data_IF_689083765608
#
_entry.id   IF_689083765608
#
_cell.length_a   1.000
_cell.length_b   1.000
_cell.length_c   1.000
_cell.angle_alpha   90.00
_cell.angle_beta   90.00
_cell.angle_gamma   90.00
#
_symmetry.space_group_name_H-M   'P 1'
#
loop_
_entity.id
_entity.type
_entity.pdbx_description
1 polymer ?
#
# COMPACT_ATOMS: atom_id res chain seq x y z
N UNK A 1 4.29 -24.87 -9.45
CA UNK A 1 3.36 -23.55 -9.20
C UNK A 1 3.16 -24.60 -8.07
N UNK A 2 3.58 -24.73 -6.42
CA UNK A 2 3.46 -25.95 -6.02
C UNK A 2 2.02 -25.57 -5.37
N UNK A 3 1.24 -25.78 -5.21
CA UNK A 3 -0.30 -25.91 -4.57
C UNK A 3 -0.94 -25.16 -4.35
N UNK A 4 -1.35 -23.61 -5.05
CA UNK A 4 -2.39 -22.63 -5.22
C UNK A 4 -3.52 -23.37 -5.32
N UNK A 5 -4.76 -23.20 -4.88
CA UNK A 5 -6.19 -24.04 -5.35
C UNK A 5 -6.31 -22.97 -6.32
N UNK A 6 -7.52 -23.35 -7.17
CA UNK A 6 -8.15 -23.14 -8.59
C UNK A 6 -8.94 -21.60 -7.94
N UNK A 7 -9.20 -21.50 -6.99
CA UNK A 7 -10.34 -20.35 -6.74
C UNK A 7 -9.34 -19.24 -6.47
N UNK A 8 -8.19 -19.41 -5.46
CA UNK A 8 -7.24 -18.60 -5.34
C UNK A 8 -6.17 -18.21 -6.92
N UNK A 9 -5.88 -18.76 -7.24
CA UNK A 9 -5.12 -18.69 -8.59
C UNK A 9 -5.82 -17.96 -9.62
N UNK A 10 -7.37 -18.11 -9.63
CA UNK A 10 -7.83 -17.22 -10.28
C UNK A 10 -8.48 -15.84 -10.13
N UNK A 11 -8.37 -15.67 -8.74
CA UNK A 11 -8.20 -14.47 -7.72
C UNK A 11 -7.28 -13.51 -8.11
N UNK A 12 -6.04 -14.03 -8.52
CA UNK A 12 -4.49 -13.88 -8.72
C UNK A 12 -4.86 -13.19 -9.97
N UNK A 13 -5.21 -14.18 -10.55
CA UNK A 13 -5.09 -13.69 -12.14
C UNK A 13 -6.11 -12.95 -12.79
N UNK A 14 -7.17 -12.74 -12.07
CA UNK A 14 -7.96 -11.46 -11.72
C UNK A 14 -7.25 -9.99 -11.72
N UNK A 15 -6.12 -10.00 -10.92
CA UNK A 15 -5.34 -8.83 -10.72
C UNK A 15 -4.25 -8.82 -11.70
N UNK A 16 -4.24 -9.23 -13.32
CA UNK A 16 -3.59 -9.58 -14.03
C UNK A 16 -2.07 -9.97 -13.80
N UNK A 17 -2.19 -10.80 -12.50
CA UNK A 17 -0.70 -11.05 -12.22
C UNK A 17 -0.59 -12.53 -13.08
N UNK A 18 1.00 -12.83 -13.99
CA UNK A 18 1.14 -13.80 -14.39
C UNK A 18 1.89 -14.57 -14.03
N UNK A 19 1.97 -15.70 -14.51
CA UNK A 19 2.61 -17.22 -13.87
C UNK A 19 4.24 -16.92 -12.80
N UNK A 20 4.88 -16.00 -13.87
CA UNK A 20 6.22 -15.90 -13.27
C UNK A 20 6.16 -14.81 -12.11
N UNK A 21 5.34 -14.03 -11.85
CA UNK A 21 5.11 -12.82 -11.30
C UNK A 21 4.33 -13.91 -9.46
N UNK A 22 3.51 -14.76 -10.02
CA UNK A 22 2.32 -15.49 -8.71
C UNK A 22 3.66 -16.51 -8.11
N UNK A 23 4.83 -17.15 -9.42
CA UNK A 23 5.50 -18.06 -8.71
C UNK A 23 6.95 -16.92 -7.57
N UNK A 24 6.79 -15.68 -8.01
CA UNK A 24 7.95 -14.74 -7.31
C UNK A 24 7.50 -14.42 -6.22
N UNK A 25 6.04 -14.35 -6.02
CA UNK A 25 5.21 -14.45 -4.64
C UNK A 25 5.49 -15.41 -3.76
N UNK A 26 5.95 -16.32 -4.27
CA UNK A 26 6.25 -17.35 -3.12
C UNK A 26 4.77 -18.27 -2.75
N UNK A 27 3.30 -17.44 -3.05
CA UNK A 27 2.45 -17.76 -2.41
C UNK A 27 1.56 -19.17 -2.58
N UNK A 28 0.91 -19.74 -1.27
CA UNK A 28 0.65 -20.75 -1.82
C UNK A 28 -0.73 -21.21 -0.88
N UNK A 29 -1.50 -22.19 -1.44
CA UNK A 29 -2.58 -22.46 -0.15
C UNK A 29 -2.41 -23.68 0.16
N UNK A 30 -3.24 -23.56 1.74
CA UNK A 30 -2.67 -24.40 2.71
C UNK A 30 -3.74 -25.64 3.04
N UNK A 31 -3.09 -26.84 3.21
CA UNK A 31 -3.48 -28.24 3.16
C UNK A 31 -5.07 -28.14 3.58
N UNK A 32 -5.96 -28.33 3.53
CA UNK A 32 -7.42 -28.81 4.14
C UNK A 32 -6.97 -29.88 5.41
N UNK A 33 -7.84 -29.76 6.32
CA UNK A 33 -7.81 -30.57 7.74
C UNK A 33 -6.99 -30.32 8.47
N UNK A 34 -6.18 -31.38 9.27
CA UNK A 34 -5.58 -31.16 10.14
C UNK A 34 -4.27 -30.30 10.33
N UNK A 35 -3.42 -30.64 9.40
CA UNK A 35 -2.42 -29.53 8.72
C UNK A 35 -2.68 -28.02 8.70
N UNK A 36 -3.74 -27.71 8.08
CA UNK A 36 -4.02 -26.54 7.75
C UNK A 36 -4.68 -25.56 9.53
N UNK A 37 -5.15 -26.57 10.29
CA UNK A 37 -5.13 -26.04 12.11
C UNK A 37 -4.12 -25.92 12.68
N UNK A 38 -2.82 -26.86 12.53
CA UNK A 38 -1.72 -26.54 13.18
C UNK A 38 -0.71 -25.67 12.12
N UNK A 39 -0.62 -25.30 10.81
CA UNK A 39 -0.26 -24.25 10.31
C UNK A 39 -0.47 -23.15 10.90
N UNK A 40 -2.08 -22.50 10.93
CA UNK A 40 -2.41 -21.48 11.68
C UNK A 40 -2.21 -21.10 13.23
N UNK A 41 -2.49 -22.21 14.03
CA UNK A 41 -1.95 -22.00 15.33
C UNK A 41 -0.40 -21.72 15.65
N UNK A 42 0.29 -21.89 14.49
CA UNK A 42 1.92 -21.65 14.36
C UNK A 42 2.07 -20.58 13.90
N UNK A 43 1.38 -20.28 12.56
CA UNK A 43 1.63 -18.98 12.24
C UNK A 43 1.39 -17.86 12.37
N UNK A 44 -0.08 -18.26 12.89
CA UNK A 44 -0.88 -16.36 13.38
C UNK A 44 -1.10 -16.89 14.52
N UNK A 45 -1.00 -17.98 15.52
CA UNK A 45 -1.56 -17.74 16.87
C UNK A 45 -2.61 -18.19 17.33
N UNK A 46 -3.62 -18.73 15.93
CA UNK A 46 -5.26 -18.92 16.16
C UNK A 46 -5.46 -19.64 15.12
N UNK A 47 -6.59 -20.70 15.08
CA UNK A 47 -7.34 -20.95 13.58
C UNK A 47 -9.10 -20.83 14.08
N UNK A 48 -9.17 -20.10 15.17
CA UNK A 48 -10.69 -19.27 15.29
C UNK A 48 -10.77 -18.26 15.50
N UNK A 49 -11.82 -17.47 14.60
CA UNK A 49 -12.13 -16.46 14.63
C UNK A 49 -13.84 -16.55 15.27
N UNK A 50 -14.22 -15.93 16.14
CA UNK A 50 -15.34 -16.06 17.09
C UNK A 50 -15.28 -17.05 17.61
N UNK A 51 -16.78 -17.54 16.81
CA UNK A 51 -17.34 -19.23 16.88
C UNK A 51 -16.88 -20.15 15.89
N UNK A 52 -16.58 -19.69 14.75
CA UNK A 52 -16.26 -20.16 13.44
C UNK A 52 -14.14 -20.97 13.56
N UNK A 53 -14.35 -22.23 13.02
CA UNK A 53 -13.15 -22.74 12.52
C UNK A 53 -12.56 -22.27 10.98
N UNK A 54 -11.48 -21.84 11.25
CA UNK A 54 -11.32 -21.16 9.74
C UNK A 54 -10.85 -21.97 8.81
N UNK A 55 -10.37 -23.14 9.22
CA UNK A 55 -10.22 -24.70 8.35
C UNK A 55 -11.85 -25.01 8.17
N UNK A 56 -12.88 -25.06 8.53
CA UNK A 56 -14.18 -25.69 8.30
C UNK A 56 -14.89 -24.57 7.22
N UNK A 57 -14.91 -23.73 7.65
CA UNK A 57 -15.41 -22.80 6.99
C UNK A 57 -14.93 -21.70 5.50
N UNK A 58 -13.46 -21.78 5.24
CA UNK A 58 -12.56 -21.61 3.97
C UNK A 58 -12.76 -23.22 3.34
N UNK A 59 -12.92 -22.55 2.33
CA UNK A 59 -12.86 -23.66 0.85
C UNK A 59 -10.89 -23.62 0.97
N UNK A 60 -11.00 -22.59 1.07
CA UNK A 60 -9.49 -21.74 0.74
C UNK A 60 -9.20 -21.21 1.51
N UNK A 61 -7.66 -21.12 1.80
CA UNK A 61 -6.42 -20.08 2.69
C UNK A 61 -5.19 -20.11 2.27
N UNK A 62 -5.00 -18.76 1.27
CA UNK A 62 -3.92 -18.51 0.46
C UNK A 62 -2.82 -17.58 1.17
N UNK A 63 -1.81 -18.48 1.73
CA UNK A 63 -0.75 -17.61 2.26
C UNK A 63 0.22 -16.57 1.32
N UNK A 64 0.29 -15.45 1.65
CA UNK A 64 1.59 -14.48 1.32
C UNK A 64 2.77 -14.21 2.23
N UNK A 65 3.65 -14.93 1.92
CA UNK A 65 5.00 -15.20 3.07
C UNK A 65 5.88 -13.35 2.19
N UNK A 66 5.91 -12.77 3.43
CA UNK A 66 6.88 -11.24 3.35
C UNK A 66 8.16 -11.65 2.86
N UNK A 67 9.38 -10.91 2.26
CA UNK A 67 10.43 -11.04 2.44
C UNK A 67 11.07 -11.09 3.65
N UNK A 68 10.34 -10.46 4.36
CA UNK A 68 11.02 -10.87 6.13
C UNK A 68 10.55 -11.78 6.63
N UNK A 69 11.83 -12.49 7.50
CA UNK A 69 11.90 -13.52 8.54
C UNK A 69 10.61 -13.60 9.17
N UNK A 70 9.60 -15.20 9.27
CA UNK A 70 8.98 -15.14 9.55
C UNK A 70 7.45 -14.45 9.87
N UNK A 71 7.32 -13.46 8.76
CA UNK A 71 6.15 -12.52 8.56
C UNK A 71 5.38 -13.60 7.22
N UNK A 72 3.75 -14.04 7.47
CA UNK A 72 3.49 -14.02 6.44
C UNK A 72 1.46 -13.41 6.90
N UNK A 73 0.99 -13.03 5.88
CA UNK A 73 -0.62 -13.11 6.02
C UNK A 73 -1.21 -14.39 4.92
N UNK A 74 -2.50 -14.29 5.60
CA UNK A 74 -3.25 -14.87 4.48
C UNK A 74 -4.71 -14.27 4.15
N UNK A 75 -5.06 -14.75 2.98
CA UNK A 75 -6.34 -14.44 2.13
C UNK A 75 -7.09 -15.60 2.44
N UNK A 76 -8.73 -15.41 3.05
CA UNK A 76 -9.29 -15.95 3.21
C UNK A 76 -10.26 -16.31 2.05
N UNK A 77 -10.88 -17.62 1.59
CA UNK A 77 -12.21 -17.95 0.43
C UNK A 77 -12.90 -18.95 1.03
N UNK A 78 -13.93 -18.26 1.43
CA UNK A 78 -14.43 -16.78 1.19
C UNK A 78 -13.98 -16.56 2.37
N UNK A 79 -14.31 -14.59 2.62
CA UNK A 79 -13.57 -13.47 3.90
C UNK A 79 -14.93 -14.45 5.32
N UNK A 80 -14.40 -14.36 6.02
CA UNK A 80 -15.47 -14.27 7.51
C UNK A 80 -15.28 -13.43 8.28
N UNK A 81 -16.37 -12.38 8.52
CA UNK A 81 -16.61 -11.73 9.34
C UNK A 81 -16.05 -10.43 8.79
N UNK A 82 -17.00 -10.01 7.52
CA UNK A 82 -16.02 -8.88 6.49
C UNK A 82 -13.96 -9.16 6.16
N UNK A 83 -13.52 -10.05 7.14
CA UNK A 83 -12.30 -9.90 6.98
C UNK A 83 -11.63 -10.92 5.65
N UNK A 84 -11.41 -9.87 4.62
CA UNK A 84 -10.57 -10.69 3.44
C UNK A 84 -9.11 -11.17 3.61
N UNK A 85 -8.50 -10.80 4.92
CA UNK A 85 -7.14 -10.94 4.86
C UNK A 85 -6.82 -11.40 6.64
N UNK A 86 -5.93 -12.10 7.21
CA UNK A 86 -5.42 -12.21 7.73
C UNK A 86 -3.78 -12.16 8.42
N UNK A 87 -3.36 -11.65 9.68
CA UNK A 87 -2.06 -11.44 10.04
C UNK A 87 -2.19 -12.42 11.35
N UNK A 88 -0.76 -12.69 12.02
CA UNK A 88 -0.26 -13.44 13.16
C UNK A 88 -0.87 -12.60 14.13
N UNK A 89 -1.40 -13.22 15.45
CA UNK A 89 -1.73 -12.03 16.65
C UNK A 89 -0.94 -11.61 17.54
N UNK A 90 -0.63 -9.96 17.70
CA UNK A 90 0.38 -9.25 17.98
C UNK A 90 1.20 -8.86 17.29
N UNK A 91 1.34 -9.41 15.73
CA UNK A 91 2.25 -9.12 14.92
C UNK A 91 2.37 -7.20 14.70
N UNK A 92 3.70 -6.93 14.40
CA UNK A 92 3.95 -5.41 13.93
C UNK A 92 3.22 -5.29 12.56
N UNK A 93 3.15 -4.78 11.99
CA UNK A 93 2.89 -4.53 10.28
C UNK A 93 4.40 -4.35 9.55
N UNK A 94 4.10 -4.45 8.76
CA UNK A 94 5.34 -5.00 7.69
C UNK A 94 4.92 -4.52 6.23
N UNK A 95 6.13 -3.95 5.46
CA UNK A 95 5.87 -3.69 4.24
C UNK A 95 6.17 -4.70 3.13
N UNK A 96 5.50 -5.47 2.06
CA UNK A 96 5.56 -6.15 1.17
C UNK A 96 6.04 -5.60 -0.03
N UNK A 97 7.07 -6.56 -0.64
CA UNK A 97 7.72 -6.40 -1.65
C UNK A 97 7.78 -7.69 -2.54
N UNK A 98 8.32 -8.18 -3.23
CA UNK A 98 8.69 -8.80 -4.59
C UNK A 98 10.24 -9.14 -3.73
N UNK A 99 10.93 -10.30 -3.25
CA UNK A 99 12.04 -10.94 -3.07
C UNK A 99 13.12 -10.40 -3.75
N UNK A 100 12.51 -10.87 -5.45
CA UNK A 100 13.34 -9.71 -6.44
C UNK A 100 14.01 -8.47 -6.65
N UNK A 101 13.21 -7.80 -5.61
CA UNK A 101 12.82 -6.55 -5.61
C UNK A 101 14.22 -5.88 -4.15
N UNK A 102 14.61 -7.00 -3.18
CA UNK A 102 14.91 -6.69 -2.18
C UNK A 102 16.65 -5.59 -2.25
N UNK A 103 17.23 -6.26 -3.26
CA UNK A 103 18.28 -5.74 -4.08
C UNK A 103 17.77 -3.81 -4.20
N UNK A 104 16.78 -3.42 -4.58
CA UNK A 104 16.27 -1.83 -5.19
C UNK A 104 15.97 -1.55 -3.45
N UNK A 105 16.14 -2.23 -2.36
CA UNK A 105 15.54 -0.96 -0.90
C UNK A 105 16.74 -0.15 -0.59
N UNK A 106 17.97 -0.15 -1.08
CA UNK A 106 19.06 0.76 -0.76
C UNK A 106 19.46 1.56 -1.99
N UNK A 107 18.99 1.31 -3.05
CA UNK A 107 19.06 1.89 -4.45
C UNK A 107 18.20 3.53 -4.43
N UNK A 108 18.73 4.99 -3.76
CA UNK A 108 17.78 5.97 -3.69
C UNK A 108 17.68 6.47 -5.06
N UNK A 109 18.64 6.38 -6.21
CA UNK A 109 18.21 6.41 -7.62
C UNK A 109 16.69 5.81 -8.02
N UNK A 110 16.55 4.77 -7.41
CA UNK A 110 15.31 3.94 -8.14
C UNK A 110 14.09 4.33 -7.35
N UNK A 111 12.90 5.24 -8.19
CA UNK A 111 11.92 5.51 -7.36
C UNK A 111 11.21 4.15 -7.05
N UNK A 112 10.31 4.67 -6.10
CA UNK A 112 9.53 3.54 -5.01
C UNK A 112 8.07 3.68 -5.55
N UNK A 113 7.67 2.96 -6.08
CA UNK A 113 5.66 3.37 -6.24
C UNK A 113 5.51 2.53 -4.88
N UNK A 114 4.52 3.22 -3.73
CA UNK A 114 3.67 2.98 -2.35
C UNK A 114 2.40 2.30 -2.86
N UNK A 115 1.71 1.30 -2.69
CA UNK A 115 0.39 0.89 -2.56
C UNK A 115 -0.39 0.00 -1.23
N UNK A 116 -1.45 -0.06 -1.64
CA UNK A 116 -1.86 -1.43 -0.28
C UNK A 116 -2.11 -2.75 -1.23
N UNK A 117 -1.95 -3.72 -0.02
CA UNK A 117 -1.45 -5.32 -0.38
C UNK A 117 -0.79 -5.63 -1.53
N UNK A 118 -0.79 -6.90 -0.93
CA UNK A 118 0.15 -8.01 -1.62
C UNK A 118 0.64 -8.01 -3.06
N UNK A 119 -1.23 -7.84 -3.82
CA UNK A 119 -1.41 -8.34 -4.89
C UNK A 119 -1.14 -7.27 -5.72
N UNK A 120 -1.41 -5.62 -5.71
CA UNK A 120 -1.12 -4.71 -6.05
C UNK A 120 -0.06 -4.88 -6.19
N UNK A 121 0.40 -4.76 -4.88
CA UNK A 121 2.32 -4.25 -5.06
C UNK A 121 3.08 -5.08 -6.13
N UNK A 122 2.53 -6.71 -6.44
CA UNK A 122 3.17 -7.70 -7.15
C UNK A 122 2.76 -7.14 -8.64
N UNK A 123 1.46 -6.89 -8.58
CA UNK A 123 0.83 -6.36 -10.13
C UNK A 123 1.94 -5.08 -10.45
N UNK A 124 1.86 -3.90 -9.86
CA UNK A 124 3.16 -3.03 -10.15
C UNK A 124 4.27 -3.47 -10.01
N UNK A 125 4.89 -4.07 -9.37
CA UNK A 125 6.12 -4.30 -9.93
C UNK A 125 6.42 -5.37 -10.70
N UNK A 126 5.46 -5.86 -11.41
CA UNK A 126 5.43 -6.90 -12.75
C UNK A 126 5.51 -5.41 -13.51
N UNK A 127 4.66 -4.86 -13.56
CA UNK A 127 4.37 -3.80 -14.69
C UNK A 127 5.48 -2.51 -14.88
N UNK A 128 6.31 -2.45 -13.69
CA UNK A 128 7.00 -0.99 -13.59
C UNK A 128 8.57 -1.78 -13.72
N UNK A 129 8.97 -3.09 -13.50
CA UNK A 129 9.60 -3.60 -13.65
C UNK A 129 11.27 -3.04 -12.99
N UNK A 130 12.22 -3.23 -13.98
CA UNK A 130 13.37 -2.66 -12.83
C UNK A 130 14.00 -1.56 -12.54
N UNK A 131 12.85 -0.55 -12.98
CA UNK A 131 12.81 1.12 -13.02
C UNK A 131 12.53 1.60 -11.96
N UNK A 132 11.46 0.78 -11.25
CA UNK A 132 10.95 0.97 -10.21
C UNK A 132 11.30 -0.24 -8.92
N UNK A 133 11.12 0.57 -7.51
CA UNK A 133 10.63 -0.72 -6.36
C UNK A 133 9.12 -0.39 -5.89
N UNK A 134 8.61 -0.94 -6.01
CA UNK A 134 7.27 -1.70 -5.43
C UNK A 134 7.07 -2.24 -3.86
N UNK A 135 6.48 -0.87 -3.39
CA UNK A 135 5.85 -1.18 -1.67
C UNK A 135 4.62 -1.38 -1.60
N UNK A 136 4.07 -2.51 -0.62
CA UNK A 136 2.97 -2.32 -0.13
C UNK A 136 2.94 -2.84 1.55
N UNK A 137 2.17 -1.72 1.43
CA UNK A 137 1.69 -1.53 3.10
C UNK A 137 0.56 -2.83 3.44
N UNK A 138 0.17 -3.92 4.34
CA UNK A 138 -0.92 -4.62 4.94
C UNK A 138 -2.47 -4.00 5.08
N UNK A 139 -2.60 -2.42 5.00
CA UNK A 139 -3.84 -1.59 5.21
C UNK A 139 -3.31 -0.40 4.71
N UNK A 140 -4.16 0.89 4.51
CA UNK A 140 -3.93 1.82 4.59
C UNK A 140 -3.51 2.79 5.65
N UNK A 141 -3.79 2.36 6.93
CA UNK A 141 -3.09 2.38 8.26
C UNK A 141 -1.70 1.48 8.80
N UNK A 142 -1.38 0.66 8.15
CA UNK A 142 -0.46 -0.09 8.08
C UNK A 142 0.99 0.04 8.11
N UNK A 143 1.54 1.01 7.78
CA UNK A 143 2.39 1.75 7.25
C UNK A 143 3.59 2.34 7.96
N UNK A 144 3.10 2.80 8.74
CA UNK A 144 4.07 3.82 9.59
C UNK A 144 5.26 2.97 10.40
N UNK A 145 4.82 1.83 10.76
CA UNK A 145 5.90 1.40 12.43
C UNK A 145 6.54 -0.41 11.47
N UNK A 146 6.68 -0.03 9.92
CA UNK A 146 7.17 -1.16 9.40
C UNK A 146 8.69 -1.16 9.74
N UNK A 147 9.41 -2.58 10.30
CA UNK A 147 10.66 -2.60 10.54
C UNK A 147 11.92 -2.27 8.85
N UNK A 148 10.79 -2.45 7.85
CA UNK A 148 11.46 -2.63 6.32
C UNK A 148 12.27 -1.11 6.20
N UNK A 149 11.29 -0.08 6.92
CA UNK A 149 12.00 1.40 6.68
C UNK A 149 13.26 1.54 6.66
N UNK A 150 13.81 0.72 8.40
CA UNK A 150 15.39 0.39 8.26
C UNK A 150 15.96 0.37 7.46
N UNK A 151 15.26 -0.44 6.40
CA UNK A 151 16.59 -0.61 5.32
C UNK A 151 16.46 0.00 3.64
N UNK A 152 15.16 0.96 4.01
CA UNK A 152 14.82 1.94 2.63
C UNK A 152 15.41 3.04 2.70
N UNK A 153 16.60 3.03 1.73
CA UNK A 153 16.86 4.51 1.50
C UNK A 153 15.84 5.76 0.95
N UNK A 154 15.57 6.88 1.94
CA UNK A 154 14.29 7.63 1.69
C UNK A 154 14.80 8.72 1.07
N UNK A 155 16.22 9.58 1.61
CA UNK A 155 16.29 10.77 1.51
C UNK A 155 16.82 11.24 -0.13
N UNK A 156 16.40 11.64 -0.59
CA UNK A 156 16.54 12.36 -1.81
C UNK A 156 15.71 11.41 -2.80
N UNK A 157 15.36 10.57 -1.96
CA UNK A 157 13.85 9.26 -3.38
C UNK A 157 13.09 10.22 -3.27
N UNK A 158 12.34 9.95 -5.00
CA UNK A 158 11.33 10.15 -5.42
C UNK A 158 9.89 8.67 -4.61
N UNK A 159 9.30 9.29 -4.14
CA UNK A 159 7.95 7.90 -3.69
C UNK A 159 7.10 8.42 -4.34
N UNK A 160 6.17 7.66 -5.11
CA UNK A 160 4.63 8.06 -5.89
C UNK A 160 3.51 6.93 -5.27
N UNK A 161 3.15 7.68 -4.26
CA UNK A 161 1.78 7.44 -3.46
C UNK A 161 0.92 6.83 -4.50
N UNK A 162 -0.15 5.48 -4.39
CA UNK A 162 -0.31 4.93 -5.26
C UNK A 162 -1.78 4.72 -4.57
N UNK A 163 -2.26 5.18 -3.52
CA UNK A 163 -3.47 4.89 -2.60
C UNK A 163 -5.09 4.50 -3.78
N UNK A 164 -5.44 4.11 -3.04
CA UNK A 164 -7.05 3.92 -4.03
C UNK A 164 -7.90 5.18 -3.84
N UNK A 165 -8.53 5.52 -4.95
CA UNK A 165 -9.22 6.48 -5.23
C UNK A 165 -10.61 6.35 -5.62
N UNK A 166 -11.32 5.56 -4.52
CA UNK A 166 -12.88 5.70 -5.05
C UNK A 166 -13.46 7.48 -5.24
N UNK A 167 -14.25 7.06 -5.74
CA UNK A 167 -15.29 8.58 -6.33
C UNK A 167 -15.68 9.67 -5.38
N UNK A 168 -16.29 8.66 -4.29
CA UNK A 168 -16.02 9.58 -2.67
C UNK A 168 -14.79 8.99 -1.48
N UNK A 169 -13.81 9.79 -1.33
CA UNK A 169 -12.77 9.45 -0.18
C UNK A 169 -13.49 9.45 0.92
N UNK A 170 -13.09 8.54 1.81
CA UNK A 170 -13.83 8.92 2.95
C UNK A 170 -12.45 9.70 4.21
N UNK A 171 -12.88 10.26 4.56
CA UNK A 171 -12.27 11.43 5.63
C UNK A 171 -11.07 10.25 6.14
N UNK A 172 -10.49 9.39 6.23
CA UNK A 172 -9.41 8.27 7.03
C UNK A 172 -8.35 8.14 5.89
N UNK A 173 -8.95 7.87 4.25
CA UNK A 173 -8.26 7.20 3.37
C UNK A 173 -7.49 9.11 3.50
N UNK A 174 -8.00 10.14 3.45
CA UNK A 174 -7.46 11.16 2.93
C UNK A 174 -6.23 11.85 4.09
N UNK A 175 -6.58 11.64 5.62
CA UNK A 175 -5.63 11.43 6.56
C UNK A 175 -4.53 10.56 6.29
N UNK A 176 -4.65 9.19 5.78
CA UNK A 176 -3.46 8.15 5.63
C UNK A 176 -2.75 8.85 4.56
N UNK A 177 -3.05 8.99 3.70
CA UNK A 177 -2.69 9.62 2.56
C UNK A 177 -1.69 10.50 2.90
N UNK A 178 -2.64 11.81 3.61
CA UNK A 178 -1.72 13.64 4.33
C UNK A 178 -0.37 12.59 5.23
N UNK A 179 -1.11 11.86 6.00
CA UNK A 179 0.02 11.26 7.14
C UNK A 179 1.75 10.67 6.28
N UNK A 180 1.14 9.78 5.11
CA UNK A 180 2.17 8.80 5.08
C UNK A 180 3.08 10.10 4.08
N UNK A 181 2.35 11.04 3.18
CA UNK A 181 3.00 11.94 2.44
C UNK A 181 3.96 12.63 3.16
N UNK A 182 3.73 13.39 4.44
CA UNK A 182 4.23 14.18 5.58
C UNK A 182 5.54 13.40 6.31
N UNK A 183 5.14 12.15 6.21
CA UNK A 183 6.18 11.19 6.97
C UNK A 183 7.07 11.02 6.03
N UNK A 184 6.88 10.71 5.13
CA UNK A 184 7.89 10.47 3.82
C UNK A 184 9.00 11.84 3.70
N UNK A 185 8.15 12.86 3.19
CA UNK A 185 8.66 14.23 3.78
C UNK A 185 9.50 14.47 4.79
N UNK A 186 9.02 14.48 5.99
CA UNK A 186 10.09 14.71 7.06
C UNK A 186 11.28 13.63 7.11
N UNK A 187 11.22 12.90 6.22
CA UNK A 187 12.45 11.82 6.00
C UNK A 187 13.14 11.98 4.79
N UNK A 188 12.88 13.46 4.31
CA UNK A 188 13.43 13.66 2.96
C UNK A 188 13.41 12.73 1.92
N UNK A 189 12.48 12.80 1.82
CA UNK A 189 12.07 11.91 0.44
C UNK A 189 11.34 12.81 -0.08
N UNK A 190 11.19 12.51 -1.49
CA UNK A 190 10.48 13.70 -1.95
C UNK A 190 8.64 12.63 -3.32
N UNK A 191 8.04 12.84 -2.01
CA UNK A 191 6.90 12.14 -2.09
C UNK A 191 6.04 12.94 -3.36
N UNK A 192 5.18 11.99 -4.35
CA UNK A 192 4.17 12.21 -5.64
C UNK A 192 3.09 11.29 -5.35
N UNK A 193 2.03 11.97 -5.84
CA UNK A 193 1.10 11.48 -5.76
C UNK A 193 0.03 10.53 -7.01
N UNK A 194 0.35 9.50 -7.55
CA UNK A 194 -0.11 9.12 -9.08
C UNK A 194 -1.40 9.31 -9.16
N UNK A 195 -1.83 9.68 -10.50
CA UNK A 195 -3.06 9.02 -10.48
C UNK A 195 -3.23 8.37 -12.15
N UNK A 196 -4.48 7.97 -11.98
CA UNK A 196 -4.90 7.33 -13.74
C UNK A 196 -6.11 7.49 -13.90
N UNK A 197 -6.44 7.03 -14.65
CA UNK A 197 -7.91 6.66 -15.29
C UNK A 197 -9.41 6.98 -13.76
N UNK A 198 -10.19 7.80 -13.78
CA UNK A 198 -10.65 7.95 -12.74
C UNK A 198 -12.09 6.95 -13.11
N UNK A 199 -12.22 6.11 -14.26
CA UNK A 199 -13.21 5.21 -13.91
C UNK A 199 -12.95 4.15 -13.22
N UNK A 200 -11.47 4.09 -12.87
CA UNK A 200 -10.82 2.96 -11.78
C UNK A 200 -10.25 3.75 -10.61
N UNK A 201 -11.09 2.80 -9.30
CA UNK A 201 -10.70 2.76 -8.32
C UNK A 201 -9.53 2.26 -7.48
N UNK A 202 -8.88 1.72 -8.53
CA UNK A 202 -7.74 0.69 -8.12
C UNK A 202 -6.36 0.46 -9.06
N UNK A 203 -5.49 0.89 -8.50
CA UNK A 203 -4.53 0.75 -9.74
C UNK A 203 -4.06 -0.87 -10.20
N UNK A 204 -4.04 -2.09 -9.59
CA UNK A 204 -4.21 -3.13 -10.31
C UNK A 204 -5.47 -3.17 -11.18
N UNK A 205 -6.88 -2.53 -11.12
CA UNK A 205 -7.62 -3.00 -11.69
C UNK A 205 -7.93 -1.99 -13.08
N UNK A 206 -6.83 -0.59 -12.86
CA UNK A 206 -6.95 -0.16 -14.14
C UNK A 206 -5.97 -0.42 -14.97
N UNK A 207 -4.87 -0.98 -14.37
CA UNK A 207 -3.20 -1.68 -14.99
C UNK A 207 -4.39 -3.04 -15.97
N UNK A 208 -5.14 -3.70 -14.98
CA UNK A 208 -5.40 -5.08 -15.34
C UNK A 208 -6.24 -4.57 -17.17
N UNK A 209 -7.16 -3.64 -17.03
CA UNK A 209 -8.11 -2.79 -17.96
C UNK A 209 -7.03 -3.07 -19.39
N UNK A 210 -6.12 -2.10 -19.00
CA UNK A 210 -4.99 -1.91 -19.58
C UNK A 210 -4.03 -3.06 -20.63
N UNK A 211 -4.07 -3.99 -19.57
CA UNK A 211 -3.74 -5.32 -20.08
C UNK A 211 -4.00 -5.64 -20.60
N UNK A 212 -5.39 -5.65 -20.77
CA UNK A 212 -6.65 -6.51 -21.78
C UNK A 212 -6.88 -5.63 -23.13
N UNK A 213 -6.78 -4.61 -23.47
CA UNK A 213 -7.08 -3.70 -24.33
C UNK A 213 -6.24 -3.39 -25.55
N UNK A 214 -4.96 -3.84 -24.89
CA UNK A 214 -3.54 -4.21 -26.03
C UNK A 214 -2.93 -2.73 -26.71
N UNK A 215 -4.01 -1.37 -26.38
CA UNK A 215 -4.12 -0.45 -27.22
C UNK A 215 -2.72 0.43 -26.53
N UNK A 216 -1.79 0.00 -25.07
CA UNK A 216 -1.01 0.85 -24.49
C UNK A 216 -0.50 0.01 -23.54
N UNK A 217 1.17 -0.34 -23.98
CA UNK A 217 1.38 -1.31 -22.59
C UNK A 217 1.67 -0.43 -21.18
N UNK A 218 0.97 -1.30 -20.12
CA UNK A 218 0.91 -0.94 -18.83
C UNK A 218 2.59 -0.31 -18.16
N UNK A 219 3.61 -0.82 -18.84
CA UNK A 219 4.67 0.25 -18.64
C UNK A 219 4.50 1.67 -18.90
N UNK A 220 4.16 1.82 -20.40
CA UNK A 220 3.97 3.12 -20.44
C UNK A 220 2.26 4.03 -19.69
N UNK A 221 1.69 3.16 -19.76
CA UNK A 221 0.28 3.97 -18.83
C UNK A 221 1.14 4.76 -17.38
N UNK A 222 2.12 3.50 -16.66
CA UNK A 222 2.56 4.00 -15.30
C UNK A 222 3.28 4.87 -15.56
N UNK A 223 4.44 4.85 -16.84
CA UNK A 223 5.19 6.08 -16.91
C UNK A 223 4.53 7.66 -16.92
N UNK A 224 3.84 7.38 -17.60
CA UNK A 224 2.64 8.70 -18.17
C UNK A 224 2.21 9.20 -16.36
N UNK A 225 1.40 8.43 -16.00
CA UNK A 225 1.05 8.39 -14.66
C UNK A 225 2.11 8.77 -13.16
N UNK A 226 2.89 8.54 -13.98
CA UNK A 226 4.45 9.46 -12.90
C UNK A 226 4.75 10.82 -13.40
N UNK A 227 4.74 10.75 -14.99
CA UNK A 227 4.57 12.05 -15.81
C UNK A 227 3.94 12.69 -14.65
N UNK A 228 2.43 12.88 -14.88
CA UNK A 228 2.09 13.45 -14.69
C UNK A 228 1.04 13.62 -12.67
N UNK A 229 1.99 12.88 -12.25
CA UNK A 229 2.16 12.75 -10.64
C UNK A 229 2.52 14.55 -9.94
N UNK A 230 1.42 14.35 -8.96
CA UNK A 230 1.36 15.55 -8.15
C UNK A 230 1.75 15.58 -6.92
N UNK A 231 2.47 16.90 -6.90
CA UNK A 231 3.77 17.13 -5.75
C UNK A 231 3.20 17.93 -4.67
N UNK A 232 1.97 18.25 -4.92
CA UNK A 232 1.12 19.32 -3.66
C UNK A 232 -0.09 18.06 -3.09
N UNK A 233 0.13 17.33 -1.79
CA UNK A 233 -1.17 16.26 -1.65
C UNK A 233 -1.83 17.48 -1.09
N UNK A 234 -2.36 18.79 -1.04
CA UNK A 234 -3.27 19.10 -1.00
C UNK A 234 -4.49 19.27 -2.25
N UNK A 235 -3.99 19.07 -3.66
CA UNK A 235 -4.94 19.07 -4.63
C UNK A 235 -5.77 17.78 -4.83
N UNK A 236 -5.08 16.96 -3.61
CA UNK A 236 -5.87 15.23 -3.91
C UNK A 236 -6.86 14.96 -2.44
N UNK A 237 -6.72 16.08 -1.28
CA UNK A 237 -7.54 16.19 -0.40
C UNK A 237 -8.51 17.34 -0.26
N UNK A 238 -9.84 16.68 -0.28
CA UNK A 238 -11.64 17.61 -0.26
C UNK A 238 -11.58 18.01 0.78
N UNK A 239 -11.77 17.02 1.72
CA UNK A 239 -12.50 16.40 3.25
C UNK A 239 -11.58 17.23 4.63
N UNK A 240 -10.62 17.10 4.43
CA UNK A 240 -9.89 17.87 5.13
C UNK A 240 -9.65 19.05 5.29
N UNK A 241 -10.63 19.79 5.81
CA UNK A 241 -10.74 21.36 5.75
C UNK A 241 -10.36 21.82 6.80
N UNK A 242 -10.04 23.17 7.27
CA UNK A 242 -10.14 24.23 8.82
C UNK A 242 -10.94 23.81 9.45
N UNK A 243 -12.46 23.29 9.04
CA UNK A 243 -13.33 22.47 10.00
C UNK A 243 -13.13 21.46 10.50
N UNK A 244 -12.39 20.33 9.78
CA UNK A 244 -11.73 19.26 9.75
C UNK A 244 -10.91 19.28 11.61
N UNK A 245 -9.65 20.27 11.22
CA UNK A 245 -9.11 20.06 12.00
C UNK A 245 -9.68 21.17 13.04
N UNK A 246 -10.83 22.32 12.60
CA UNK A 246 -11.27 22.48 14.58
C UNK A 246 -11.58 21.68 15.42
N UNK A 247 -12.29 20.41 15.11
CA UNK A 247 -13.27 19.37 15.39
C UNK A 247 -12.15 18.35 15.93
N UNK A 248 -10.84 18.58 15.42
CA UNK A 248 -10.02 17.42 15.92
C UNK A 248 -9.53 17.88 17.57
N UNK A 249 -9.43 17.01 18.63
CA UNK A 249 -9.23 17.61 20.16
C UNK A 249 -8.18 18.24 19.93
N UNK A 250 -7.58 19.29 20.57
CA UNK A 250 -6.96 20.44 20.42
C UNK A 250 -5.30 19.51 20.94
N UNK A 251 -5.16 18.62 22.04
CA UNK A 251 -3.64 18.13 21.84
C UNK A 251 -3.76 17.56 20.63
N UNK A 252 -4.24 16.97 19.70
CA UNK A 252 -3.78 15.95 18.34
C UNK A 252 -3.54 17.19 17.61
N UNK A 253 -4.48 18.20 16.95
CA UNK A 253 -4.03 19.72 16.00
C UNK A 253 -2.83 19.89 16.73
N UNK A 254 -2.76 20.26 18.10
CA UNK A 254 -1.43 21.17 18.38
C UNK A 254 -0.22 20.34 18.19
N UNK A 255 -0.31 18.96 18.71
CA UNK A 255 0.78 18.24 18.23
C UNK A 255 1.23 18.19 16.53
N UNK A 256 0.11 18.03 16.29
CA UNK A 256 0.17 17.14 14.46
C UNK A 256 0.63 18.95 13.67
N UNK A 257 0.08 20.25 13.97
CA UNK A 257 0.26 21.50 13.91
C UNK A 257 1.84 22.04 14.10
N UNK A 258 2.05 21.90 15.50
CA UNK A 258 3.26 22.21 15.97
C UNK A 258 4.84 21.83 14.95
N UNK A 259 4.26 19.87 14.99
CA UNK A 259 5.22 19.31 13.76
C UNK A 259 5.63 19.77 12.68
N UNK A 260 4.22 20.15 11.56
CA UNK A 260 3.95 20.32 10.32
C UNK A 260 4.50 21.59 10.39
N UNK A 261 4.39 22.75 10.68
CA UNK A 261 4.30 24.34 10.32
C UNK A 261 5.86 24.59 10.65
N UNK A 262 5.71 23.60 12.10
CA UNK A 262 7.86 24.01 12.68
C UNK A 262 8.53 23.34 11.55
N UNK A 263 8.41 22.29 10.65
CA UNK A 263 9.27 21.80 9.97
C UNK A 263 8.81 22.32 8.23
N UNK A 264 7.51 22.46 7.76
CA UNK A 264 7.87 23.12 6.68
C UNK A 264 7.83 24.75 6.39
N UNK A 265 7.95 25.57 7.14
CA UNK A 265 7.49 27.02 7.08
C UNK A 265 8.92 27.80 7.62
N UNK A 266 10.06 26.81 7.98
CA UNK A 266 11.46 26.97 8.42
C UNK A 266 12.51 26.69 7.06
N UNK A 267 12.26 26.78 5.87
CA UNK A 267 12.90 26.50 5.17
C UNK A 267 12.76 27.61 3.90
N UNK A 268 12.69 29.06 3.93
CA UNK A 268 12.67 30.02 3.08
C UNK A 268 12.59 29.75 2.12
N UNK A 269 13.33 29.08 1.32
CA UNK A 269 12.97 28.64 -0.26
C UNK A 269 11.97 28.03 -0.34
N UNK A 270 10.80 27.70 0.07
CA UNK A 270 9.39 27.63 -0.41
C UNK A 270 8.34 28.21 0.05
N UNK A 271 8.35 29.39 0.56
CA UNK A 271 7.81 30.43 0.78
C UNK A 271 7.56 31.39 -0.57
N UNK A 272 7.94 31.11 -1.68
CA UNK A 272 7.90 32.12 -2.83
C UNK A 272 6.65 31.52 -3.79
N UNK A 273 6.34 30.55 -3.43
CA UNK A 273 4.89 29.60 -4.42
C UNK A 273 4.03 29.29 -3.43
N UNK A 274 3.99 30.00 -2.25
CA UNK A 274 2.69 29.73 -1.41
C UNK A 274 1.86 31.14 -0.55
N UNK A 275 2.25 32.26 -1.41
CA UNK A 275 2.20 33.53 -0.63
C UNK A 275 0.51 34.12 -1.09
N UNK A 276 -0.19 33.25 -1.69
CA UNK A 276 -1.94 33.48 -1.72
C UNK A 276 -2.99 32.74 -0.78
N UNK A 277 -2.56 32.32 0.18
CA UNK A 277 -3.51 31.52 1.07
C UNK A 277 -3.43 31.78 2.13
N UNK A 278 -2.70 32.66 2.59
CA UNK A 278 -3.36 33.11 4.54
C UNK A 278 -2.91 34.79 4.54
N UNK A 279 -3.68 35.35 3.67
CA UNK A 279 -4.00 37.36 4.74
C UNK A 279 -5.28 36.95 5.31
N UNK A 280 -5.34 37.20 6.36
CA UNK A 280 -6.44 37.02 7.25
C UNK A 280 -6.39 35.74 8.29
N UNK A 281 -5.93 36.01 9.25
CA UNK A 281 -6.19 35.66 10.45
C UNK A 281 -5.58 36.67 11.86
N UNK A 282 -6.74 37.46 12.61
CA UNK A 282 -5.84 37.94 13.51
C UNK A 282 -5.55 37.74 14.69
#
# INVERSE_FOLDING_TARGET
>A
MENINAVALQDLQRSALNEDTIRGMGCYSLPPGKDRVEWLKNNLGYAKRKKSCLSQVCSDILAFPYPCDDYTRVRLYPAIDDAKYLCAKGSSTHLYYLKSDEKKLRKNHIPIIFNEGEKKTACVSQFAGQQYLSLGSSGITQWKNCPEWKQITLKGREVYIAFDRPEIRKPDLEKQLLSLWLWLWKRRAIPKIISWDPEYEKIDDWLCAINTSKDKSCIDAIKESISSAQTNVFDEIKDIDEDYFAETPPKVAHTFWRRMFCDIFYRPELLSQSTCYFSCVP
#
